data_IF_510439551432
#
_entry.id   IF_510439551432
#
_cell.length_a   1.000
_cell.length_b   1.000
_cell.length_c   1.000
_cell.angle_alpha   90.00
_cell.angle_beta   90.00
_cell.angle_gamma   90.00
#
_symmetry.space_group_name_H-M   'P 1'
#
loop_
_entity.id
_entity.type
_entity.pdbx_description
1 polymer ?
#
# COMPACT_ATOMS: atom_id res chain seq x y z
N UNK A 1 17.41 20.63 33.69
CA UNK A 1 17.30 21.30 31.83
C UNK A 1 17.69 19.34 31.40
N UNK A 2 16.21 18.66 31.08
CA UNK A 2 16.10 17.54 30.64
C UNK A 2 16.33 17.57 29.36
N UNK A 3 17.24 16.99 28.62
CA UNK A 3 17.24 16.54 27.28
C UNK A 3 16.01 15.95 26.37
N UNK A 4 16.44 16.80 25.51
CA UNK A 4 15.07 16.49 24.79
C UNK A 4 15.18 14.38 23.89
N UNK A 5 14.13 14.13 23.83
CA UNK A 5 14.35 12.32 23.69
C UNK A 5 14.73 12.16 22.16
N UNK A 6 16.38 12.10 21.83
CA UNK A 6 16.40 10.68 20.61
C UNK A 6 15.61 9.32 20.91
N UNK A 7 14.66 9.87 19.36
CA UNK A 7 14.26 8.53 19.11
C UNK A 7 12.86 8.80 18.52
N UNK A 8 12.95 9.73 17.16
CA UNK A 8 12.32 9.37 16.01
C UNK A 8 12.73 8.68 15.05
N UNK A 9 13.46 7.46 15.07
CA UNK A 9 13.60 7.08 14.00
C UNK A 9 13.51 6.78 12.64
N UNK A 10 14.67 7.30 11.75
CA UNK A 10 14.67 7.25 10.55
C UNK A 10 13.99 6.44 9.55
N UNK A 11 12.78 6.02 9.63
CA UNK A 11 11.86 5.55 8.00
C UNK A 11 12.09 6.45 6.92
N UNK A 12 12.29 7.89 6.66
CA UNK A 12 12.35 8.85 6.17
C UNK A 12 13.53 8.71 5.12
N UNK A 13 14.40 7.83 5.47
CA UNK A 13 15.68 7.93 4.66
C UNK A 13 15.92 6.86 3.56
N UNK A 14 15.12 6.29 3.10
CA UNK A 14 15.65 4.78 2.16
C UNK A 14 14.63 4.93 0.95
N UNK A 15 15.39 4.64 -0.13
CA UNK A 15 14.79 5.07 -1.22
C UNK A 15 14.15 3.80 -1.95
N UNK A 16 12.63 4.27 -1.80
CA UNK A 16 12.07 3.28 -2.39
C UNK A 16 12.29 2.96 -3.98
N UNK A 17 12.19 1.40 -4.61
CA UNK A 17 13.11 0.37 -5.15
C UNK A 17 11.71 -0.07 -6.55
N UNK A 18 11.06 0.07 -5.39
CA UNK A 18 9.43 -0.87 -6.52
C UNK A 18 7.96 0.49 -5.75
N UNK A 19 7.86 0.67 -6.48
CA UNK A 19 6.37 1.14 -6.15
C UNK A 19 5.16 0.77 -6.64
N UNK A 20 4.06 -0.14 -6.13
CA UNK A 20 2.91 -1.01 -6.48
C UNK A 20 1.40 -0.23 -6.53
N UNK A 21 0.87 0.01 -7.41
CA UNK A 21 -0.27 0.80 -6.89
C UNK A 21 -1.50 -0.02 -7.16
N UNK A 22 -1.90 -0.95 -6.68
CA UNK A 22 -3.36 -1.90 -6.47
C UNK A 22 -5.24 -1.20 -6.35
N UNK A 23 -5.32 -1.00 -7.77
CA UNK A 23 -6.86 -0.84 -7.69
C UNK A 23 -7.71 -1.93 -7.89
N UNK A 24 -8.80 -2.65 -7.37
CA UNK A 24 -9.23 -3.50 -7.08
C UNK A 24 -10.71 -3.52 -8.27
N UNK A 25 -10.83 -4.28 -9.09
CA UNK A 25 -11.88 -4.24 -10.03
C UNK A 25 -12.46 -5.21 -10.03
N UNK A 26 -13.91 -5.34 -9.34
CA UNK A 26 -14.57 -6.83 -8.95
C UNK A 26 -13.69 -8.26 -8.84
N UNK A 27 -13.75 -9.27 -9.01
CA UNK A 27 -12.77 -10.04 -8.91
C UNK A 27 -11.33 -9.89 -8.97
N UNK A 28 -10.76 -9.16 -9.59
CA UNK A 28 -9.36 -8.96 -10.37
C UNK A 28 -9.08 -7.11 -9.87
N UNK A 29 -8.27 -6.98 -10.50
CA UNK A 29 -7.25 -5.96 -10.29
C UNK A 29 -6.90 -5.20 -11.16
N UNK A 30 -6.12 -3.69 -11.24
CA UNK A 30 -5.31 -3.07 -11.73
C UNK A 30 -4.20 -2.64 -11.51
N UNK A 31 -3.29 -2.96 -11.45
CA UNK A 31 -1.83 -2.35 -10.73
C UNK A 31 -0.72 -2.01 -11.44
N UNK A 32 -0.63 -0.60 -10.63
CA UNK A 32 0.32 -0.12 -11.36
C UNK A 32 1.76 -0.41 -10.95
N UNK A 33 3.10 -0.59 -11.62
CA UNK A 33 4.22 -1.00 -11.13
C UNK A 33 5.34 0.46 -11.37
N UNK A 34 6.00 0.76 -10.84
CA UNK A 34 6.97 1.54 -10.87
C UNK A 34 8.37 1.38 -9.92
N UNK A 35 9.14 1.29 -10.93
CA UNK A 35 10.32 1.05 -10.66
C UNK A 35 11.56 2.35 -10.39
N UNK A 36 12.09 2.78 -9.57
CA UNK A 36 13.39 3.41 -9.53
C UNK A 36 14.44 3.80 -10.55
N UNK A 37 13.91 3.12 -11.40
CA UNK A 37 15.42 2.67 -12.57
C UNK A 37 14.77 2.08 -13.76
N UNK A 38 15.64 2.31 -14.59
CA UNK A 38 15.01 1.45 -15.81
C UNK A 38 15.55 -0.22 -15.71
N UNK A 39 14.20 -0.97 -15.96
CA UNK A 39 14.35 -2.70 -15.90
C UNK A 39 13.56 -2.86 -17.50
N UNK A 40 14.73 -3.78 -17.82
CA UNK A 40 14.50 -4.54 -18.93
C UNK A 40 13.17 -5.03 -19.44
N UNK A 41 12.49 -4.78 -20.07
CA UNK A 41 10.93 -5.92 -20.58
C UNK A 41 11.05 -7.11 -19.90
N UNK A 42 11.67 -7.67 -20.18
CA UNK A 42 12.13 -9.31 -19.94
C UNK A 42 11.83 -9.47 -17.97
N UNK A 43 12.95 -9.18 -17.58
CA UNK A 43 12.65 -8.72 -15.99
C UNK A 43 11.00 -8.62 -15.22
N UNK A 44 10.59 -7.05 -16.04
CA UNK A 44 9.26 -6.68 -15.80
C UNK A 44 8.41 -8.25 -15.93
N UNK A 45 8.34 -8.54 -16.77
CA UNK A 45 7.68 -9.57 -17.23
C UNK A 45 8.34 -10.58 -16.59
N UNK A 46 9.10 -11.11 -16.17
CA UNK A 46 9.45 -12.34 -15.06
C UNK A 46 8.92 -11.89 -13.42
N UNK A 47 9.36 -10.79 -13.47
CA UNK A 47 8.71 -9.47 -12.29
C UNK A 47 6.97 -10.28 -12.13
N UNK A 48 5.98 -9.88 -12.93
CA UNK A 48 4.57 -10.16 -13.00
C UNK A 48 4.30 -11.76 -13.31
N UNK A 49 4.99 -12.30 -13.93
CA UNK A 49 5.02 -13.85 -13.85
C UNK A 49 5.30 -14.78 -12.39
N UNK A 50 6.08 -14.00 -11.90
CA UNK A 50 6.36 -14.00 -10.22
C UNK A 50 4.77 -14.05 -9.56
N UNK A 51 4.38 -12.68 -9.51
CA UNK A 51 3.25 -12.28 -8.97
C UNK A 51 1.87 -13.35 -9.12
N UNK A 52 2.14 -13.87 -10.46
CA UNK A 52 0.84 -14.18 -10.77
C UNK A 52 0.96 -15.60 -10.24
N UNK A 53 1.82 -16.44 -10.47
CA UNK A 53 2.66 -17.36 -9.75
C UNK A 53 2.45 -17.35 -7.58
N UNK A 54 2.44 -16.26 -7.60
CA UNK A 54 2.78 -16.55 -6.32
C UNK A 54 1.18 -16.49 -5.60
N UNK A 55 0.00 -15.28 -6.49
CA UNK A 55 -1.07 -15.37 -6.10
C UNK A 55 -2.15 -16.16 -6.55
N UNK A 56 -1.87 -17.06 -7.58
CA UNK A 56 -2.38 -17.72 -8.23
C UNK A 56 -3.36 -17.20 -9.54
N UNK A 57 -3.22 -15.86 -9.80
CA UNK A 57 -3.66 -14.93 -10.77
C UNK A 57 -3.73 -14.81 -12.34
N UNK A 58 -4.52 -14.60 -12.76
CA UNK A 58 -4.09 -14.18 -14.48
C UNK A 58 -3.76 -12.98 -15.18
N UNK A 59 -2.61 -12.47 -15.85
CA UNK A 59 -2.58 -11.25 -16.42
C UNK A 59 -3.62 -11.68 -18.03
N UNK A 60 -4.61 -10.78 -17.84
CA UNK A 60 -5.50 -10.34 -19.33
C UNK A 60 -5.09 -9.03 -19.81
N UNK A 61 -4.09 -8.30 -19.34
CA UNK A 61 -3.11 -7.27 -20.03
C UNK A 61 -1.98 -7.04 -19.12
N UNK A 62 -1.22 -6.59 -19.80
CA UNK A 62 0.39 -6.01 -19.21
C UNK A 62 0.89 -4.71 -20.49
N UNK A 63 0.73 -3.63 -20.15
CA UNK A 63 1.61 -2.93 -20.77
C UNK A 63 2.81 -2.13 -20.05
N UNK A 64 3.95 -2.28 -20.43
CA UNK A 64 5.52 -1.67 -19.97
C UNK A 64 6.26 -0.44 -21.21
N UNK A 65 5.53 0.97 -20.29
CA UNK A 65 6.68 2.16 -20.73
C UNK A 65 7.82 2.27 -20.20
N UNK A 66 8.67 2.75 -20.81
CA UNK A 66 10.08 3.32 -20.68
C UNK A 66 10.68 4.80 -20.29
N UNK A 67 9.60 5.43 -20.70
CA UNK A 67 9.61 7.16 -21.08
C UNK A 67 9.95 7.54 -19.44
N UNK A 68 10.59 8.59 -19.84
CA UNK A 68 11.18 9.52 -18.53
C UNK A 68 9.28 10.23 -18.04
N UNK A 69 9.38 10.18 -17.06
CA UNK A 69 8.55 11.16 -16.41
C UNK A 69 8.49 12.76 -16.61
N UNK A 70 9.57 13.13 -16.48
CA UNK A 70 9.84 14.23 -16.34
C UNK A 70 10.86 14.83 -17.24
N UNK A 71 11.34 15.44 -18.46
CA UNK A 71 12.66 16.48 -18.92
C UNK A 71 13.47 16.08 -18.34
N UNK A 72 14.96 15.76 -18.84
CA UNK A 72 15.94 15.43 -17.66
C UNK A 72 16.33 14.33 -16.87
N UNK A 73 15.43 13.94 -16.77
CA UNK A 73 15.42 12.66 -15.50
C UNK A 73 15.84 11.26 -16.18
N UNK A 74 16.73 10.31 -15.68
CA UNK A 74 16.82 9.31 -16.28
C UNK A 74 15.38 8.33 -16.35
N UNK A 75 15.96 7.54 -17.40
CA UNK A 75 13.99 6.89 -18.01
C UNK A 75 13.85 5.50 -16.43
N UNK A 76 12.90 5.60 -16.29
CA UNK A 76 12.09 5.11 -15.32
C UNK A 76 11.26 3.77 -15.96
N UNK A 77 11.11 2.78 -15.30
CA UNK A 77 10.12 1.40 -16.11
C UNK A 77 8.81 1.75 -15.07
N UNK A 78 8.10 1.94 -15.80
CA UNK A 78 6.87 1.72 -15.63
C UNK A 78 5.63 0.24 -16.20
N UNK A 79 4.84 -0.48 -15.42
CA UNK A 79 3.90 -1.66 -16.09
C UNK A 79 3.03 -1.24 -15.59
N UNK A 80 1.15 -1.41 -16.05
CA UNK A 80 0.13 -1.47 -16.33
C UNK A 80 -0.28 -2.62 -16.50
N UNK A 81 -0.75 -3.65 -15.45
CA UNK A 81 -0.80 -4.89 -15.41
C UNK A 81 -2.90 -5.03 -14.91
N UNK A 82 -2.91 -5.58 -15.54
CA UNK A 82 -4.81 -6.10 -15.55
C UNK A 82 -4.38 -7.33 -15.02
N UNK A 83 -5.32 -7.99 -13.95
CA UNK A 83 -5.35 -9.50 -13.38
C UNK A 83 -6.55 -9.23 -13.27
N UNK A 84 -7.02 -11.01 -13.62
CA UNK A 84 -8.43 -11.82 -13.28
C UNK A 84 -7.95 -12.72 -12.19
N UNK A 85 -9.06 -12.91 -11.63
CA UNK A 85 -9.32 -13.85 -10.61
C UNK A 85 -8.06 -13.71 -9.38
N UNK A 86 -7.80 -12.11 -9.04
CA UNK A 86 -7.15 -11.97 -8.34
C UNK A 86 -7.87 -10.84 -7.45
N UNK A 87 -8.46 -11.53 -5.83
CA UNK A 87 -8.93 -10.73 -4.97
C UNK A 87 -7.91 -10.16 -4.30
N UNK A 88 -7.92 -8.68 -3.88
CA UNK A 88 -7.05 -8.29 -3.58
C UNK A 88 -7.29 -7.90 -1.78
N UNK A 89 -8.13 -8.61 -1.73
CA UNK A 89 -8.54 -8.04 -0.60
C UNK A 89 -9.49 -9.46 0.15
N UNK A 90 -8.95 -9.81 1.52
CA UNK A 90 -9.70 -11.17 2.13
C UNK A 90 -10.35 -10.90 3.78
N UNK A 91 -10.84 -11.18 4.35
CA UNK A 91 -11.39 -10.94 5.76
C UNK A 91 -10.12 -10.25 6.24
N UNK A 92 -9.01 -11.05 6.02
CA UNK A 92 -7.45 -10.54 7.03
C UNK A 92 -7.22 -9.42 6.35
N UNK A 93 -7.73 -8.58 5.50
CA UNK A 93 -6.93 -7.57 5.09
C UNK A 93 -6.56 -7.58 3.85
N UNK A 94 -5.86 -6.66 2.88
CA UNK A 94 -4.94 -6.88 1.53
C UNK A 94 -4.12 -7.74 1.37
N UNK A 95 -4.29 -8.53 0.67
CA UNK A 95 -3.27 -9.91 -0.06
C UNK A 95 -2.06 -9.11 -0.52
N UNK A 96 -1.04 -8.75 0.53
CA UNK A 96 0.31 -8.71 0.34
C UNK A 96 1.14 -9.53 0.36
N UNK A 97 1.06 -10.80 0.41
CA UNK A 97 1.72 -11.83 0.45
C UNK A 97 2.57 -12.04 -1.28
N UNK A 98 1.30 -12.10 -1.76
CA UNK A 98 2.28 -12.28 -3.60
C UNK A 98 2.96 -11.00 -4.01
N UNK A 99 2.61 -10.06 -3.76
CA UNK A 99 3.67 -8.62 -3.84
C UNK A 99 4.75 -9.03 -3.32
N UNK A 100 4.84 -9.79 -1.95
CA UNK A 100 6.16 -9.47 -1.00
C UNK A 100 7.11 -11.17 -1.78
N UNK A 101 6.29 -11.54 -2.25
CA UNK A 101 7.45 -12.98 -2.74
C UNK A 101 7.65 -12.06 -4.21
N UNK A 102 6.73 -11.45 -5.15
CA UNK A 102 7.11 -11.10 -6.51
C UNK A 102 8.32 -10.32 -6.74
N UNK A 103 8.45 -9.27 -5.77
CA UNK A 103 9.59 -7.84 -5.59
C UNK A 103 10.62 -8.69 -4.62
N UNK A 104 10.66 -9.65 -3.80
CA UNK A 104 11.68 -10.23 -2.71
C UNK A 104 12.64 -9.72 -3.13
N UNK A 105 13.57 -9.45 -4.63
CA UNK A 105 14.60 -9.24 -4.98
C UNK A 105 15.07 -7.95 -4.58
N UNK A 106 14.52 -7.16 -4.55
CA UNK A 106 14.23 -5.38 -4.06
C UNK A 106 14.43 -5.38 -2.70
N UNK A 107 15.38 -4.18 -2.00
CA UNK A 107 15.68 -3.78 -0.81
C UNK A 107 14.35 -3.21 -0.26
N UNK A 108 13.42 -2.10 -0.51
CA UNK A 108 12.41 -1.16 -0.47
C UNK A 108 11.30 -1.61 -1.34
N UNK A 109 10.15 -1.93 -0.97
CA UNK A 109 9.05 -1.86 -1.93
C UNK A 109 8.08 -1.84 -1.08
N UNK A 110 7.24 -0.29 -1.79
CA UNK A 110 5.75 0.12 -1.78
C UNK A 110 4.64 -0.65 -1.80
N UNK A 111 3.53 -1.06 -1.38
CA UNK A 111 2.48 -1.25 -2.00
C UNK A 111 0.57 -0.29 -1.66
N UNK A 112 0.42 0.17 -2.54
CA UNK A 112 -0.31 1.12 -1.79
C UNK A 112 -2.00 0.43 -2.68
N UNK A 113 -2.85 0.10 -1.49
CA UNK A 113 -4.13 -0.84 -1.82
C UNK A 113 -5.19 0.54 -1.75
N UNK A 114 -5.84 0.44 -2.63
CA UNK A 114 -6.71 1.66 -2.59
C UNK A 114 -8.39 0.86 -2.34
N UNK A 115 -8.66 1.42 -1.50
CA UNK A 115 -10.16 0.45 -0.34
C UNK A 115 -10.68 2.12 -0.16
N UNK A 116 -11.74 2.61 -0.58
CA UNK A 116 -12.63 3.71 -0.41
C UNK A 116 -13.36 4.17 0.57
N UNK A 117 -12.98 2.63 1.33
CA UNK A 117 -13.83 2.20 3.06
C UNK A 117 -12.43 2.41 4.10
N UNK A 118 -11.48 2.83 3.32
CA UNK A 118 -10.27 2.81 5.02
C UNK A 118 -10.60 3.81 5.51
N UNK A 119 -10.30 3.77 6.87
CA UNK A 119 -10.24 5.03 7.83
C UNK A 119 -9.19 5.21 8.19
N UNK A 120 -8.33 6.44 8.55
CA UNK A 120 -7.20 6.76 9.10
C UNK A 120 -6.67 6.04 10.16
N UNK A 121 -5.30 5.72 10.30
CA UNK A 121 -5.07 5.30 11.38
C UNK A 121 -3.85 4.94 12.02
N UNK A 122 -3.57 5.55 12.70
CA UNK A 122 -1.54 5.83 13.52
C UNK A 122 -0.87 5.08 12.71
N UNK A 123 0.04 5.56 11.83
CA UNK A 123 1.48 4.37 11.98
C UNK A 123 1.52 3.35 12.65
N UNK A 124 1.55 2.41 11.50
CA UNK A 124 1.79 0.99 12.60
C UNK A 124 2.99 0.09 11.81
N UNK A 125 4.30 -0.41 12.71
CA UNK A 125 5.70 -0.66 12.47
C UNK A 125 5.35 -2.08 12.66
N UNK A 126 5.58 -3.33 12.18
CA UNK A 126 6.24 -4.51 12.48
C UNK A 126 8.04 -4.78 11.69
N UNK A 127 8.50 -5.57 12.67
CA UNK A 127 9.94 -5.80 12.48
C UNK A 127 9.73 -7.10 12.74
N UNK A 128 10.45 -8.24 11.81
CA UNK A 128 10.68 -9.48 11.58
C UNK A 128 11.99 -9.43 11.40
N UNK A 129 12.69 -10.94 11.39
CA UNK A 129 13.83 -10.68 10.64
C UNK A 129 14.03 -11.10 9.36
N UNK A 130 12.76 -11.27 8.82
CA UNK A 130 12.97 -11.24 7.12
C UNK A 130 13.08 -9.59 6.43
N UNK A 131 11.96 -9.10 7.35
CA UNK A 131 11.43 -7.33 6.87
C UNK A 131 11.23 -6.45 7.85
N UNK A 132 11.46 -4.73 8.03
CA UNK A 132 10.21 -4.60 8.51
C UNK A 132 9.12 -3.44 7.53
N UNK A 133 8.15 -3.75 7.77
CA UNK A 133 6.93 -2.99 7.51
C UNK A 133 6.53 -1.58 8.39
N UNK A 134 6.24 -0.50 7.38
CA UNK A 134 5.19 0.32 8.14
C UNK A 134 4.24 0.40 7.05
N UNK A 135 3.25 0.25 7.89
CA UNK A 135 1.77 0.01 7.50
C UNK A 135 0.90 1.50 7.72
N UNK A 136 0.87 2.41 6.87
CA UNK A 136 0.17 4.00 6.56
C UNK A 136 -1.45 3.82 6.57
N UNK A 137 -2.37 3.84 7.15
CA UNK A 137 -3.64 3.56 6.92
C UNK A 137 -4.15 5.45 6.55
N UNK A 138 -4.39 5.90 5.12
CA UNK A 138 -5.04 7.26 4.67
C UNK A 138 -6.27 6.95 4.57
N UNK A 139 -7.43 8.19 4.61
CA UNK A 139 -8.56 7.64 4.30
C UNK A 139 -8.60 7.13 2.78
N UNK A 140 -8.93 6.25 2.30
CA UNK A 140 -9.04 5.49 0.94
C UNK A 140 -7.64 4.95 0.89
N UNK A 141 -6.93 4.76 1.31
CA UNK A 141 -5.80 4.01 1.04
C UNK A 141 -4.97 3.24 2.60
N UNK A 142 -4.52 1.77 1.83
CA UNK A 142 -3.41 1.31 2.81
C UNK A 142 -2.35 1.19 1.98
N UNK A 143 -1.49 1.51 2.92
CA UNK A 143 -0.30 2.27 2.06
C UNK A 143 1.11 1.38 2.88
N UNK A 144 1.60 0.13 2.43
CA UNK A 144 2.87 -0.79 2.80
C UNK A 144 3.90 -0.18 2.48
N UNK A 145 4.97 -0.14 3.52
CA UNK A 145 6.34 0.05 2.85
C UNK A 145 6.87 -1.04 3.53
N UNK A 146 7.52 -2.10 2.73
CA UNK A 146 8.87 -2.75 3.25
C UNK A 146 9.97 -2.05 2.57
N UNK A 147 10.92 -3.08 4.02
CA UNK A 147 12.48 -2.50 4.28
C UNK A 147 12.55 -4.19 4.17
N UNK A 148 12.67 -4.86 3.17
CA UNK A 148 13.28 -6.09 2.71
C UNK A 148 15.13 -6.46 3.41
N UNK A 149 14.98 -7.54 4.24
CA UNK A 149 15.97 -8.19 4.62
C UNK A 149 16.53 -9.29 4.01
N UNK A 150 15.56 -10.24 3.61
CA UNK A 150 15.75 -11.80 3.31
C UNK A 150 15.71 -11.88 1.89
N UNK A 151 16.23 -12.34 0.68
CA UNK A 151 15.96 -11.64 -0.23
C UNK A 151 15.79 -13.14 -1.41
N UNK A 152 15.64 -14.18 -0.19
CA UNK A 152 15.79 -15.45 -1.02
C UNK A 152 14.23 -16.69 -0.03
N UNK A 153 13.82 -17.21 -0.12
CA UNK A 153 12.77 -18.24 0.55
C UNK A 153 11.32 -17.44 0.39
N UNK A 154 10.41 -18.13 1.27
CA UNK A 154 9.04 -17.33 1.71
C UNK A 154 9.28 -16.51 3.02
N UNK A 155 9.09 -15.11 2.75
CA UNK A 155 9.17 -14.01 3.52
C UNK A 155 8.15 -14.62 4.76
N UNK A 156 7.92 -14.11 6.28
CA UNK A 156 6.38 -13.94 6.56
C UNK A 156 5.81 -13.48 6.52
N UNK A 157 4.14 -13.69 6.50
CA UNK A 157 3.17 -13.06 6.15
C UNK A 157 2.99 -11.96 6.80
N UNK A 158 2.55 -10.95 6.78
CA UNK A 158 2.04 -9.84 7.28
C UNK A 158 0.55 -10.20 8.29
N UNK A 159 -0.19 -10.14 7.44
CA UNK A 159 -1.79 -10.83 7.89
C UNK A 159 -1.72 -11.89 8.69
N UNK A 160 -1.15 -12.72 8.80
CA UNK A 160 -0.65 -13.70 9.92
C UNK A 160 -0.08 -12.99 11.44
N UNK A 161 1.04 -12.23 11.29
CA UNK A 161 1.43 -11.60 12.22
C UNK A 161 0.83 -10.43 12.95
N UNK A 162 -0.45 -10.15 12.12
CA UNK A 162 -1.18 -8.70 12.71
C UNK A 162 -1.99 -9.53 13.86
N UNK A 163 -2.41 -10.97 13.30
CA UNK A 163 -3.39 -11.76 13.50
C UNK A 163 -3.31 -12.49 15.36
N UNK A 164 -1.85 -12.69 15.20
CA UNK A 164 -1.09 -12.89 16.08
C UNK A 164 -1.19 -11.87 17.31
N UNK A 165 -1.18 -10.60 17.32
CA UNK A 165 -1.02 -9.92 17.74
C UNK A 165 -2.80 -9.53 18.10
N UNK A 166 -3.67 -9.37 17.23
CA UNK A 166 -4.88 -9.20 17.86
C UNK A 166 -5.86 -10.67 18.77
N UNK A 167 -4.86 -11.39 19.00
CA UNK A 167 -5.51 -13.22 19.57
C UNK A 167 -4.81 -12.89 20.64
N UNK A 168 -4.96 -12.31 22.17
CA UNK A 168 -5.46 -12.18 23.04
C UNK A 168 -5.90 -11.64 23.84
N UNK A 169 -7.48 -12.37 23.94
CA UNK A 169 -7.99 -12.20 24.81
C UNK A 169 -7.79 -12.38 26.09
N UNK A 170 -7.30 -11.73 26.80
CA UNK A 170 -7.06 -11.69 28.35
C UNK A 170 -8.69 -11.49 29.37
N UNK A 171 -9.08 -12.44 29.52
CA UNK A 171 -10.92 -12.40 29.82
C UNK A 171 -10.98 -11.45 30.88
N UNK A 172 -11.61 -10.43 30.83
CA UNK A 172 -12.08 -9.58 31.39
C UNK A 172 -12.27 -9.98 33.14
N UNK A 173 -11.93 -9.41 34.21
CA UNK A 173 -12.46 -9.91 35.01
C UNK A 173 -13.93 -9.38 35.58
N UNK A 174 -14.89 -10.06 35.65
CA UNK A 174 -16.28 -10.05 35.79
C UNK A 174 -16.43 -8.55 36.52
N UNK A 175 -18.07 -8.28 35.77
CA UNK A 175 -18.18 -6.85 36.12
C UNK A 175 -18.76 -6.76 37.55
N UNK A 176 -18.36 -5.56 38.41
CA UNK A 176 -18.94 -4.78 39.32
C UNK A 176 -20.21 -3.33 38.89
N UNK A 177 -21.29 -3.76 39.67
CA UNK A 177 -21.93 -2.70 38.41
C UNK A 177 -22.21 -1.43 39.21
N UNK A 178 -21.81 -0.31 38.48
CA UNK A 178 -22.17 1.13 38.68
C UNK A 178 -22.93 1.68 37.63
N UNK A 179 -24.24 2.22 38.07
CA UNK A 179 -25.30 2.98 37.53
C UNK A 179 -24.84 4.66 37.16
N UNK A 180 -25.30 4.96 36.11
CA UNK A 180 -25.76 5.87 36.13
C UNK A 180 -25.24 7.51 34.61
N UNK A 181 -26.34 7.35 33.41
CA UNK A 181 -25.75 7.98 32.31
C UNK A 181 -25.67 9.54 32.64
N UNK A 182 -25.64 10.01 31.19
CA UNK A 182 -25.90 11.37 30.66
C UNK A 182 -25.54 11.63 28.99
N UNK A 183 -26.82 11.61 28.38
CA UNK A 183 -26.52 11.56 26.79
C UNK A 183 -25.91 13.45 27.29
N UNK A 184 -25.18 13.74 26.19
CA UNK A 184 -25.02 15.38 25.00
C UNK A 184 -24.21 15.06 24.01
N UNK A 185 -25.23 14.82 22.88
CA UNK A 185 -25.02 15.67 21.74
C UNK A 185 -23.64 16.72 21.18
N UNK A 186 -22.62 16.75 20.40
CA UNK A 186 -22.81 16.70 19.21
C UNK A 186 -21.83 17.97 18.50
N UNK A 187 -21.48 18.25 17.31
CA UNK A 187 -20.59 18.83 17.01
C UNK A 187 -18.93 19.04 16.68
N UNK A 188 -18.55 18.45 15.88
CA UNK A 188 -17.40 19.04 15.20
C UNK A 188 -17.60 19.20 13.79
N UNK A 189 -17.56 20.36 13.29
CA UNK A 189 -17.90 21.09 12.06
C UNK A 189 -17.06 21.15 10.69
N UNK A 190 -16.73 20.17 9.78
CA UNK A 190 -16.40 20.47 8.24
C UNK A 190 -15.33 22.10 8.50
N UNK A 191 -14.30 21.31 7.86
CA UNK A 191 -13.58 21.96 7.10
C UNK A 191 -12.55 22.07 6.74
N UNK A 192 -12.18 20.60 5.87
CA UNK A 192 -11.50 19.85 5.38
C UNK A 192 -11.73 19.52 4.13
N UNK A 193 -13.10 19.48 3.77
CA UNK A 193 -13.58 18.27 2.62
C UNK A 193 -13.25 19.96 1.20
N UNK A 194 -13.44 20.55 1.25
CA UNK A 194 -13.14 21.90 0.04
C UNK A 194 -11.04 21.52 -0.90
N UNK A 195 -10.36 21.12 -0.07
CA UNK A 195 -9.25 21.07 -0.82
C UNK A 195 -9.17 19.92 -1.18
N UNK A 196 -9.26 18.66 -0.62
CA UNK A 196 -9.15 18.09 -1.82
C UNK A 196 -10.03 17.36 -3.21
N UNK A 197 -11.09 17.93 -2.66
CA UNK A 197 -12.14 18.15 -4.05
C UNK A 197 -11.95 19.17 -5.26
N UNK A 198 -11.19 20.08 -4.97
CA UNK A 198 -10.67 20.98 -5.86
C UNK A 198 -9.41 20.46 -6.67
N UNK A 199 -8.24 19.87 -5.94
CA UNK A 199 -7.69 19.34 -6.65
C UNK A 199 -7.53 18.10 -7.69
N UNK A 200 -8.48 17.08 -7.46
CA UNK A 200 -9.26 16.32 -8.27
C UNK A 200 -9.92 17.29 -9.13
N UNK A 201 -10.60 17.92 -9.41
CA UNK A 201 -11.53 19.13 -10.18
C UNK A 201 -10.74 19.46 -11.15
N UNK A 202 -9.32 20.28 -10.34
CA UNK A 202 -8.35 20.45 -11.39
C UNK A 202 -7.39 19.50 -12.18
N UNK A 203 -7.26 18.30 -12.12
CA UNK A 203 -6.71 17.52 -12.25
C UNK A 203 -7.60 16.88 -14.09
N UNK A 204 -8.88 16.31 -13.12
CA UNK A 204 -10.22 16.21 -14.38
C UNK A 204 -10.36 17.31 -15.12
N UNK A 205 -10.19 18.29 -14.99
CA UNK A 205 -9.93 19.70 -16.54
C UNK A 205 -8.82 19.34 -16.84
N UNK A 206 -7.95 19.48 -16.55
CA UNK A 206 -6.53 19.02 -17.34
C UNK A 206 -6.52 17.90 -18.15
N UNK A 207 -6.82 16.79 -17.60
CA UNK A 207 -7.23 15.27 -18.38
C UNK A 207 -8.31 15.61 -19.69
N UNK A 208 -9.06 16.71 -19.49
CA UNK A 208 -10.06 16.67 -20.00
C UNK A 208 -9.82 17.65 -21.20
N UNK A 209 -8.72 18.25 -20.86
CA UNK A 209 -8.20 19.76 -22.14
C UNK A 209 -7.16 19.15 -22.74
N UNK A 210 -6.38 18.52 -22.24
CA UNK A 210 -4.86 17.56 -23.04
C UNK A 210 -5.58 16.91 -24.06
N UNK A 211 -6.96 15.62 -23.87
CA UNK A 211 -7.58 14.92 -24.94
C UNK A 211 -7.98 15.79 -25.97
N UNK A 212 -8.68 17.00 -26.03
CA UNK A 212 -9.28 17.81 -26.68
C UNK A 212 -8.30 17.88 -27.86
N UNK A 213 -6.37 18.16 -27.37
CA UNK A 213 -5.82 19.00 -28.41
C UNK A 213 -5.05 17.57 -29.30
N UNK A 214 -5.02 16.64 -29.02
CA UNK A 214 -4.60 15.92 -29.89
C UNK A 214 -5.82 15.05 -30.82
#
# INVERSE_FOLDING_TARGET
MAAPPENSASTSGKKVAVVVFVHPIGDGARVGIAYDRSVPKQEVQADADRLTAAGHWHIADMQVDNSPMLPNQPPTTAALLTLQNAPQFSPAGPQIQPYLQAFQRFNTIEIDFLWPSALAQPPHVLSTPDYVETLLCENGLYRYIFAIKKHTGLLADPNALLRLTVSQPTNPPKPSEEKSGKKTEGIVLLRNVTIGGCILLLLAVAYVLSRRHR
#
